data_IF_258153692904
#
_entry.id   IF_258153692904
#
_cell.length_a   1.000
_cell.length_b   1.000
_cell.length_c   1.000
_cell.angle_alpha   90.00
_cell.angle_beta   90.00
_cell.angle_gamma   90.00
#
_symmetry.space_group_name_H-M   'P 1'
#
loop_
_entity.id
_entity.type
_entity.pdbx_description
1 polymer ?
#
# COMPACT_ATOMS: atom_id res chain seq x y z
N UNK A 1 -29.78 -21.81 10.51
CA UNK A 1 -29.40 -22.79 11.88
C UNK A 1 -28.30 -23.25 12.39
N UNK A 2 -27.23 -23.71 11.99
CA UNK A 2 -25.87 -24.08 12.67
C UNK A 2 -25.48 -22.93 12.91
N UNK A 3 -25.20 -21.11 13.51
CA UNK A 3 -24.78 -20.72 14.51
C UNK A 3 -25.78 -20.60 15.66
N UNK A 4 -27.25 -20.90 15.47
CA UNK A 4 -28.06 -21.43 16.85
C UNK A 4 -27.59 -22.54 17.46
N UNK A 5 -27.65 -23.87 16.78
CA UNK A 5 -27.28 -25.33 17.73
C UNK A 5 -25.66 -24.94 18.00
N UNK A 6 -24.53 -24.50 17.21
CA UNK A 6 -23.23 -24.42 17.50
C UNK A 6 -23.14 -23.27 18.93
N UNK A 7 -24.25 -21.96 19.36
CA UNK A 7 -24.12 -21.54 20.73
C UNK A 7 -25.16 -22.42 21.97
N UNK A 8 -25.80 -23.47 21.65
CA UNK A 8 -26.28 -24.86 22.14
C UNK A 8 -25.39 -25.30 23.10
N UNK A 9 -24.72 -25.56 21.97
CA UNK A 9 -23.51 -27.14 22.22
C UNK A 9 -22.31 -25.93 22.95
N UNK A 10 -22.12 -24.85 22.64
CA UNK A 10 -20.95 -23.99 23.10
C UNK A 10 -21.55 -23.17 25.27
N UNK A 11 -22.56 -23.48 25.23
CA UNK A 11 -23.44 -23.30 26.36
C UNK A 11 -23.31 -24.80 27.07
N UNK A 12 -23.71 -25.69 26.67
CA UNK A 12 -23.83 -27.15 27.25
C UNK A 12 -22.71 -27.50 27.66
N UNK A 13 -21.27 -26.63 27.56
CA UNK A 13 -19.63 -27.61 27.44
C UNK A 13 -19.73 -26.07 28.75
N UNK A 14 -20.01 -25.73 29.67
CA UNK A 14 -20.00 -24.56 31.04
C UNK A 14 -19.11 -23.66 30.48
N UNK A 15 -19.56 -23.15 29.82
CA UNK A 15 -18.82 -21.91 28.56
C UNK A 15 -20.09 -20.70 29.39
N UNK A 16 -19.27 -19.15 29.48
CA UNK A 16 -19.59 -18.77 30.04
C UNK A 16 -20.80 -18.00 28.93
N UNK A 17 -22.33 -17.69 29.81
CA UNK A 17 -23.64 -17.13 28.86
C UNK A 17 -23.23 -15.68 28.10
N UNK A 18 -23.22 -15.78 26.82
CA UNK A 18 -22.83 -14.60 26.51
C UNK A 18 -23.91 -14.14 25.45
N UNK A 19 -24.14 -13.18 25.05
CA UNK A 19 -25.46 -12.73 24.04
C UNK A 19 -25.13 -13.26 22.74
N UNK A 20 -26.01 -13.66 21.52
CA UNK A 20 -25.86 -14.34 20.83
C UNK A 20 -25.15 -13.58 19.65
N UNK A 21 -25.28 -12.55 19.26
CA UNK A 21 -24.42 -11.53 18.33
C UNK A 21 -23.13 -11.34 19.09
N UNK A 22 -22.63 -11.60 20.40
CA UNK A 22 -20.96 -11.51 20.47
C UNK A 22 -20.81 -13.01 20.27
N UNK A 23 -21.89 -13.93 20.42
CA UNK A 23 -20.85 -15.46 20.45
C UNK A 23 -20.78 -15.49 19.11
N UNK A 24 -21.65 -14.74 18.20
CA UNK A 24 -21.62 -14.86 16.22
C UNK A 24 -20.69 -13.69 15.95
N UNK A 25 -20.44 -12.51 16.65
CA UNK A 25 -18.72 -11.77 16.31
C UNK A 25 -17.25 -12.73 16.43
N UNK A 26 -17.68 -13.63 17.70
CA UNK A 26 -16.26 -14.05 18.39
C UNK A 26 -16.29 -15.24 17.20
N UNK A 27 -16.96 -16.12 17.18
CA UNK A 27 -17.03 -17.34 16.08
C UNK A 27 -16.48 -16.93 14.58
N UNK A 28 -17.38 -16.23 13.75
CA UNK A 28 -16.85 -15.61 12.53
C UNK A 28 -15.53 -15.05 12.67
N UNK A 29 -15.20 -14.45 13.98
CA UNK A 29 -13.55 -13.36 13.58
C UNK A 29 -12.87 -15.04 13.98
N UNK A 30 -12.56 -16.36 14.32
CA UNK A 30 -12.31 -17.12 15.11
C UNK A 30 -11.89 -18.12 13.65
N UNK A 31 -13.05 -18.61 12.73
CA UNK A 31 -13.18 -19.05 12.10
C UNK A 31 -12.19 -18.57 10.41
N UNK A 32 -12.28 -17.21 10.53
CA UNK A 32 -11.07 -16.16 9.50
C UNK A 32 -9.70 -16.17 10.06
N UNK A 33 -9.76 -15.96 10.96
CA UNK A 33 -8.45 -15.78 11.54
C UNK A 33 -6.65 -16.42 10.71
N UNK A 34 -7.08 -18.15 10.36
CA UNK A 34 -6.19 -18.96 9.66
C UNK A 34 -6.10 -18.26 8.59
N UNK A 35 -6.89 -17.66 7.61
CA UNK A 35 -7.22 -17.19 6.26
C UNK A 35 -6.77 -15.79 6.22
N UNK A 36 -6.68 -14.58 7.33
CA UNK A 36 -6.44 -13.32 6.99
C UNK A 36 -4.96 -13.81 7.83
N UNK A 37 -4.21 -14.81 8.51
CA UNK A 37 -2.87 -14.68 8.25
C UNK A 37 -2.20 -15.05 6.94
N UNK A 38 -2.75 -16.45 6.73
CA UNK A 38 -2.44 -16.78 5.52
C UNK A 38 -2.57 -15.34 4.04
N UNK A 39 -3.13 -15.02 4.34
CA UNK A 39 -3.73 -13.93 3.51
C UNK A 39 -2.86 -12.74 3.64
N UNK A 40 -1.88 -12.47 5.04
CA UNK A 40 -0.70 -11.54 5.09
C UNK A 40 0.09 -11.77 4.88
N UNK A 41 0.63 -13.31 4.53
CA UNK A 41 1.65 -13.60 4.02
C UNK A 41 2.03 -13.72 2.12
N UNK A 42 0.69 -13.54 1.51
CA UNK A 42 0.83 -13.55 0.20
C UNK A 42 0.37 -12.26 -0.43
N UNK A 43 0.93 -11.19 0.20
CA UNK A 43 0.08 -9.79 -0.52
C UNK A 43 1.11 -9.09 -1.78
N UNK A 44 1.17 -10.30 -2.37
CA UNK A 44 1.00 -9.57 -3.91
C UNK A 44 -0.19 -9.26 -4.90
N UNK A 45 0.12 -8.68 -5.68
CA UNK A 45 -0.80 -7.81 -6.31
C UNK A 45 -2.14 -7.69 -5.49
N UNK A 46 -1.92 -7.32 -4.52
CA UNK A 46 -3.16 -6.87 -3.65
C UNK A 46 -2.77 -5.19 -3.47
N UNK A 47 -3.90 -4.68 -3.34
CA UNK A 47 -3.91 -3.03 -2.79
C UNK A 47 -3.20 -2.42 -1.63
N UNK A 48 -2.47 -1.48 -1.43
CA UNK A 48 -1.61 -1.22 -0.30
C UNK A 48 -2.85 -1.13 1.14
N UNK A 49 -3.47 -0.63 0.76
CA UNK A 49 -4.51 -0.45 2.06
C UNK A 49 -5.00 -1.85 2.34
N UNK A 50 -4.93 -2.79 2.14
CA UNK A 50 -5.72 -4.24 2.17
C UNK A 50 -4.24 -4.61 2.92
N UNK A 51 -2.87 -4.51 2.04
CA UNK A 51 -2.27 -5.43 2.75
C UNK A 51 -1.56 -4.49 4.85
N UNK A 52 -1.91 -3.26 4.36
CA UNK A 52 -1.88 -2.83 5.49
C UNK A 52 -2.57 -2.88 6.64
N UNK A 53 -4.00 -3.08 6.30
CA UNK A 53 -4.86 -3.77 7.36
C UNK A 53 -4.43 -5.27 7.89
N UNK A 54 -3.46 -6.51 6.58
CA UNK A 54 -3.30 -7.75 7.08
C UNK A 54 -2.22 -7.66 7.77
N UNK A 55 -1.18 -6.87 8.18
CA UNK A 55 -0.35 -6.64 8.86
C UNK A 55 -0.52 -7.06 10.55
N UNK A 56 -1.44 -6.59 10.92
CA UNK A 56 -2.01 -6.76 12.24
C UNK A 56 -1.95 -8.61 12.91
N UNK A 57 -1.55 -9.33 11.32
CA UNK A 57 -2.09 -10.92 11.74
C UNK A 57 -0.63 -11.53 11.15
N UNK A 58 0.03 -11.07 10.83
CA UNK A 58 1.19 -11.71 10.40
C UNK A 58 2.24 -12.07 11.65
N UNK A 59 2.67 -13.34 12.13
CA UNK A 59 3.36 -13.90 12.69
C UNK A 59 4.82 -12.96 13.35
N UNK A 60 5.46 -13.22 14.09
CA UNK A 60 6.46 -12.48 14.97
C UNK A 60 7.63 -13.05 14.53
N UNK A 61 7.38 -14.06 13.14
CA UNK A 61 9.24 -14.97 13.09
C UNK A 61 8.81 -15.08 11.77
N UNK A 62 8.71 -14.19 10.84
CA UNK A 62 8.61 -14.47 9.21
C UNK A 62 9.13 -13.43 8.45
N UNK A 63 9.82 -12.66 9.15
CA UNK A 63 10.65 -11.32 8.70
C UNK A 63 12.16 -11.80 7.64
N UNK A 64 12.26 -12.77 7.82
CA UNK A 64 13.53 -13.38 6.47
C UNK A 64 13.24 -13.43 5.39
N UNK A 65 11.44 -13.02 4.97
CA UNK A 65 11.45 -12.86 3.45
C UNK A 65 12.07 -11.00 3.24
N UNK A 66 13.53 -11.68 2.90
CA UNK A 66 14.15 -10.89 2.07
C UNK A 66 13.17 -10.15 0.68
N UNK A 67 12.52 -8.98 1.03
CA UNK A 67 12.20 -7.99 0.30
C UNK A 67 13.07 -8.06 -0.72
N UNK A 68 13.59 -8.89 -1.68
CA UNK A 68 14.23 -8.68 -2.87
C UNK A 68 14.15 -6.89 -3.40
N UNK A 69 14.75 -6.00 -2.99
CA UNK A 69 14.25 -4.43 -3.39
C UNK A 69 14.82 -4.91 -4.68
N UNK A 70 13.44 -5.39 -5.66
CA UNK A 70 13.44 -4.77 -7.29
C UNK A 70 14.63 -3.43 -7.24
N UNK A 71 15.71 -3.26 -7.58
CA UNK A 71 16.83 -2.17 -7.77
C UNK A 71 16.52 -1.20 -8.65
N UNK A 72 15.07 -1.15 -9.30
CA UNK A 72 14.42 -0.39 -10.27
C UNK A 72 13.72 0.70 -9.14
N UNK A 73 14.65 1.74 -9.73
CA UNK A 73 14.10 3.46 -9.27
C UNK A 73 12.19 3.41 -9.42
N UNK A 74 11.73 2.82 -7.68
CA UNK A 74 10.24 3.21 -7.83
C UNK A 74 9.91 4.21 -8.51
N UNK A 75 9.14 3.90 -9.83
CA UNK A 75 7.98 5.33 -10.40
C UNK A 75 6.96 6.03 -9.30
N UNK A 76 7.29 7.46 -9.85
CA UNK A 76 6.41 8.54 -8.84
C UNK A 76 5.51 8.88 -9.32
N UNK A 77 4.62 9.77 -9.19
CA UNK A 77 3.55 10.10 -9.99
C UNK A 77 4.56 11.89 -10.04
N UNK A 78 3.94 12.26 -11.40
CA UNK A 78 4.28 13.58 -11.44
C UNK A 78 3.44 14.26 -11.03
N UNK A 79 4.03 15.28 -10.17
CA UNK A 79 3.77 16.59 -10.11
C UNK A 79 2.61 17.50 -10.82
N UNK A 80 3.38 18.05 -11.68
CA UNK A 80 2.93 18.55 -12.90
C UNK A 80 1.62 18.06 -13.29
N UNK A 81 1.51 16.69 -13.43
CA UNK A 81 0.03 16.47 -13.71
C UNK A 81 -0.90 16.63 -12.93
N UNK A 82 -1.08 17.01 -11.81
CA UNK A 82 -2.21 17.05 -10.29
C UNK A 82 -3.88 17.69 -10.45
N UNK A 83 -3.39 18.21 -11.81
CA UNK A 83 -4.88 18.80 -12.03
C UNK A 83 -5.94 18.26 -12.67
N UNK A 84 -7.23 18.49 -12.67
CA UNK A 84 -8.38 17.60 -12.98
C UNK A 84 -8.29 17.84 -14.59
N UNK A 85 -8.44 16.45 -15.12
CA UNK A 85 -8.64 16.60 -16.45
C UNK A 85 -6.95 15.62 -17.03
N UNK A 86 -6.18 16.19 -15.73
CA UNK A 86 -4.63 15.71 -16.79
C UNK A 86 -4.65 14.07 -16.48
N UNK A 87 -4.05 12.97 -17.37
CA UNK A 87 -3.62 12.08 -17.42
C UNK A 87 -2.78 11.61 -16.11
N UNK A 88 -2.65 11.30 -14.75
CA UNK A 88 -2.00 10.81 -13.90
C UNK A 88 -0.71 9.88 -14.46
N UNK A 89 0.68 10.85 -14.64
CA UNK A 89 1.69 9.57 -15.18
C UNK A 89 2.61 9.44 -14.17
N UNK A 90 2.77 8.26 -13.93
CA UNK A 90 3.98 7.67 -13.30
C UNK A 90 5.32 8.06 -14.14
N UNK A 91 6.44 8.13 -13.34
CA UNK A 91 7.94 8.76 -13.85
C UNK A 91 8.79 8.26 -13.10
N UNK A 92 10.37 8.49 -13.63
CA UNK A 92 11.15 7.94 -12.63
C UNK A 92 11.85 9.08 -12.67
N UNK A 93 11.82 9.91 -13.50
CA UNK A 93 12.33 11.32 -13.64
C UNK A 93 12.19 12.39 -12.50
N UNK A 94 13.46 13.11 -12.45
CA UNK A 94 12.99 14.55 -11.53
C UNK A 94 13.81 15.23 -12.15
N UNK A 95 13.44 16.74 -11.50
CA UNK A 95 14.51 18.12 -12.21
C UNK A 95 15.84 17.69 -11.28
N UNK A 96 16.57 18.34 -12.10
CA UNK A 96 18.15 18.39 -11.59
C UNK A 96 17.92 19.28 -10.58
N UNK A 97 17.58 20.61 -10.75
CA UNK A 97 17.81 21.87 -10.21
C UNK A 97 16.93 21.51 -8.68
N UNK A 98 15.48 21.28 -8.47
CA UNK A 98 14.36 20.80 -7.86
C UNK A 98 14.00 19.60 -7.44
N UNK A 99 14.61 18.91 -8.03
CA UNK A 99 14.08 17.43 -7.70
C UNK A 99 12.62 17.11 -7.65
N UNK A 100 12.05 17.77 -7.79
CA UNK A 100 10.50 17.68 -8.43
C UNK A 100 10.32 16.55 -9.13
N UNK A 101 9.55 15.77 -8.82
CA UNK A 101 9.00 14.70 -9.73
C UNK A 101 7.93 15.15 -11.06
N UNK A 102 8.81 14.49 -12.14
CA UNK A 102 8.33 15.48 -13.05
C UNK A 102 8.41 14.44 -14.54
N UNK A 103 7.03 13.99 -15.73
CA UNK A 103 7.18 13.05 -16.32
C UNK A 103 8.00 13.58 -17.57
N UNK A 104 7.94 12.75 -18.96
CA UNK A 104 8.75 13.61 -19.86
C UNK A 104 7.56 15.00 -20.77
N UNK A 105 6.89 14.58 -20.14
CA UNK A 105 5.75 15.81 -20.97
C UNK A 105 6.11 17.21 -20.41
N UNK A 106 6.83 16.83 -18.94
CA UNK A 106 6.47 18.17 -17.75
C UNK A 106 8.42 18.75 -17.74
N UNK A 107 9.18 17.77 -18.35
CA UNK A 107 10.66 17.76 -18.45
C UNK A 107 11.43 18.43 -19.42
N UNK A 108 11.56 19.84 -19.64
CA UNK A 108 12.76 20.45 -20.43
C UNK A 108 14.20 19.60 -20.53
N UNK A 109 14.56 18.62 -21.61
CA UNK A 109 15.95 18.33 -21.03
C UNK A 109 16.99 19.67 -22.23
N UNK A 110 17.93 20.20 -21.41
CA UNK A 110 18.99 20.71 -22.20
C UNK A 110 20.44 19.99 -22.53
N UNK A 111 20.63 20.25 -23.39
CA UNK A 111 22.64 19.94 -23.85
C UNK A 111 23.25 20.76 -22.49
N UNK A 112 24.37 20.01 -22.37
CA UNK A 112 25.49 20.31 -21.76
C UNK A 112 25.37 22.94 -22.14
N UNK A 113 25.64 22.58 -23.05
CA UNK A 113 26.01 23.66 -23.26
C UNK A 113 24.42 24.54 -23.58
N UNK A 114 23.30 24.45 -23.68
CA UNK A 114 22.04 24.72 -23.24
C UNK A 114 21.87 25.26 -21.90
N UNK A 115 22.52 24.42 -21.10
CA UNK A 115 22.00 24.45 -19.65
C UNK A 115 22.68 25.67 -18.90
N UNK A 116 23.95 26.05 -19.38
CA UNK A 116 24.85 27.30 -18.77
C UNK A 116 23.82 28.63 -19.36
N UNK A 117 23.60 28.49 -21.08
CA UNK A 117 22.87 29.99 -21.23
C UNK A 117 21.85 29.96 -20.85
N UNK A 118 21.27 29.15 -20.39
CA UNK A 118 19.77 29.43 -19.33
C UNK A 118 19.67 29.92 -17.91
N UNK A 119 21.14 29.49 -17.68
CA UNK A 119 21.38 29.70 -15.87
C UNK A 119 22.09 31.88 -15.85
N UNK A 120 22.35 31.73 -17.14
CA UNK A 120 23.12 33.42 -17.35
C UNK A 120 22.26 33.97 -17.96
N UNK A 121 21.15 33.58 -18.46
CA UNK A 121 20.14 34.57 -19.47
C UNK A 121 19.03 34.80 -17.49
N UNK A 122 18.83 34.03 -17.02
CA UNK A 122 18.11 34.19 -15.59
C UNK A 122 19.18 34.94 -14.33
N UNK A 123 19.83 35.78 -14.65
CA UNK A 123 21.03 35.77 -13.24
C UNK A 123 21.01 37.47 -13.35
N UNK A 124 20.62 38.10 -14.40
CA UNK A 124 20.14 39.59 -14.58
C UNK A 124 18.93 40.35 -14.62
N UNK A 125 17.98 39.77 -13.09
CA UNK A 125 17.36 40.30 -12.60
C UNK A 125 16.92 40.32 -11.19
#
# INVERSE_FOLDING_TARGET
>A
MSGINAKVIYFGNDRKVIRRKEFLKQLSHELVLPQLSRRSELTLGMPLNSQNKLKIYQTPGNDEHEVLETTGMKRKRCEDCAGPGNKRKLTKYNCKKCKKIVCLTHLDTFCGVCSTDFLAAHSNN
#
